data_IF_374730120695
#
_entry.id   IF_374730120695
#
_cell.length_a   1.000
_cell.length_b   1.000
_cell.length_c   1.000
_cell.angle_alpha   90.00
_cell.angle_beta   90.00
_cell.angle_gamma   90.00
#
_symmetry.space_group_name_H-M   'P 1'
#
loop_
_entity.id
_entity.type
_entity.pdbx_description
1 polymer ?
#
# COMPACT_ATOMS: atom_id res chain seq x y z
N UNK A 1 -5.14 -16.80 15.82
CA UNK A 1 -3.43 -16.21 15.65
C UNK A 1 -4.51 -15.47 14.54
N UNK A 2 -5.19 -14.24 14.87
CA UNK A 2 -6.06 -13.31 13.72
C UNK A 2 -5.53 -12.33 12.59
N UNK A 3 -5.22 -12.75 11.56
CA UNK A 3 -4.17 -12.09 10.63
C UNK A 3 -4.95 -10.81 9.95
N UNK A 4 -5.65 -9.68 10.77
CA UNK A 4 -6.26 -8.84 10.39
C UNK A 4 -5.10 -8.45 9.11
N UNK A 5 -5.96 -8.40 8.20
CA UNK A 5 -5.31 -7.32 7.19
C UNK A 5 -5.97 -6.36 6.84
N UNK A 6 -6.09 -5.07 7.81
CA UNK A 6 -6.77 -4.09 7.68
C UNK A 6 -6.42 -3.17 6.25
N UNK A 7 -7.23 -2.96 5.23
CA UNK A 7 -7.25 -2.30 4.40
C UNK A 7 -7.77 -0.93 4.23
N UNK A 8 -7.43 -0.07 5.00
CA UNK A 8 -8.25 1.34 5.04
C UNK A 8 -7.82 2.18 3.80
N UNK A 9 -8.51 1.76 2.53
CA UNK A 9 -8.65 2.84 1.47
C UNK A 9 -9.17 4.23 1.50
N UNK A 10 -8.28 5.67 2.09
CA UNK A 10 -8.48 6.74 1.99
C UNK A 10 -8.14 7.33 0.60
N UNK A 11 -9.51 8.07 0.25
CA UNK A 11 -9.59 8.83 -0.58
C UNK A 11 -8.95 10.07 -0.01
N UNK A 12 -7.65 10.72 -0.46
CA UNK A 12 -7.39 12.36 -0.16
C UNK A 12 -7.68 12.95 -1.79
N UNK A 13 -9.18 13.85 -1.47
CA UNK A 13 -9.78 14.55 -2.03
C UNK A 13 -9.29 15.96 -1.82
N UNK A 14 -8.47 16.66 -2.17
CA UNK A 14 -7.93 18.42 -1.88
C UNK A 14 -7.30 18.86 -3.19
N UNK A 15 -7.94 20.17 -3.33
CA UNK A 15 -8.22 20.71 -4.86
C UNK A 15 -7.15 21.77 -5.61
N UNK A 16 -7.31 21.61 -6.98
CA UNK A 16 -6.93 22.73 -7.77
C UNK A 16 -4.68 22.78 -8.00
N UNK A 17 -4.52 22.48 -8.44
CA UNK A 17 -3.16 23.09 -9.13
C UNK A 17 -3.20 22.21 -10.87
N UNK A 18 -3.42 23.38 -11.55
CA UNK A 18 -3.32 23.70 -13.02
C UNK A 18 -2.35 23.33 -13.83
N UNK A 19 -1.85 21.77 -14.45
CA UNK A 19 -1.27 21.71 -15.20
C UNK A 19 -1.31 21.07 -16.82
N UNK A 20 -2.01 21.90 -17.88
CA UNK A 20 -2.50 20.83 -18.78
C UNK A 20 -0.76 21.30 -19.62
N UNK A 21 -0.42 20.44 -20.25
CA UNK A 21 0.10 19.87 -21.38
C UNK A 21 -0.31 18.59 -21.76
N UNK A 22 -0.31 18.25 -23.18
CA UNK A 22 -0.59 17.24 -24.13
C UNK A 22 0.47 16.50 -24.03
N UNK A 23 0.45 15.24 -24.44
CA UNK A 23 1.05 14.68 -25.19
C UNK A 23 0.30 13.24 -25.44
N UNK A 24 -0.42 12.87 -26.87
CA UNK A 24 -0.96 11.85 -27.06
C UNK A 24 -0.21 10.86 -27.78
N UNK A 25 -0.66 9.81 -26.88
CA UNK A 25 0.01 8.41 -27.54
C UNK A 25 -1.76 8.17 -28.25
N UNK A 26 -1.08 7.81 -29.21
CA UNK A 26 -1.83 6.85 -30.12
C UNK A 26 -2.28 5.33 -29.38
N UNK A 27 -2.90 5.27 -28.58
CA UNK A 27 -2.88 3.92 -27.69
C UNK A 27 -3.99 2.90 -29.18
N UNK A 28 -3.45 2.15 -28.90
CA UNK A 28 -3.75 0.89 -30.06
C UNK A 28 -5.31 0.48 -29.42
N UNK A 29 -6.15 0.89 -30.38
CA UNK A 29 -7.50 -0.01 -29.72
C UNK A 29 -7.72 -1.48 -29.99
N UNK A 30 -7.15 -2.03 -30.29
CA UNK A 30 -7.05 -3.21 -30.08
C UNK A 30 -6.60 -3.62 -28.54
N UNK A 31 -5.94 -3.38 -27.99
CA UNK A 31 -5.46 -3.25 -26.57
C UNK A 31 -6.27 -3.21 -25.60
N UNK A 32 -7.25 -2.20 -25.97
CA UNK A 32 -8.66 -1.50 -24.84
C UNK A 32 -9.83 -2.92 -25.31
N UNK A 33 -9.47 -4.00 -26.04
CA UNK A 33 -10.65 -4.80 -25.99
C UNK A 33 -10.18 -5.74 -25.01
N UNK A 34 -9.21 -6.69 -25.30
CA UNK A 34 -8.33 -7.91 -24.82
C UNK A 34 -8.57 -7.74 -23.16
N UNK A 35 -8.50 -6.21 -23.05
CA UNK A 35 -8.08 -5.88 -21.22
C UNK A 35 -9.76 -5.40 -20.69
N UNK A 36 -10.61 -5.34 -21.49
CA UNK A 36 -12.03 -5.71 -21.04
C UNK A 36 -12.05 -6.86 -20.83
N UNK A 37 -11.82 -7.69 -21.94
CA UNK A 37 -12.09 -9.22 -21.50
C UNK A 37 -11.63 -9.52 -20.18
N UNK A 38 -10.27 -9.36 -20.28
CA UNK A 38 -9.65 -10.01 -18.79
C UNK A 38 -10.16 -9.39 -17.70
N UNK A 39 -10.55 -8.46 -17.74
CA UNK A 39 -11.04 -8.06 -16.38
C UNK A 39 -12.34 -8.64 -15.96
N UNK A 40 -13.10 -9.10 -17.01
CA UNK A 40 -14.46 -9.38 -17.21
C UNK A 40 -14.28 -11.18 -16.74
N UNK A 41 -13.28 -11.51 -17.32
CA UNK A 41 -13.02 -13.29 -17.07
C UNK A 41 -12.35 -13.15 -15.53
N UNK A 42 -11.54 -12.30 -14.84
CA UNK A 42 -11.30 -12.17 -13.44
C UNK A 42 -12.76 -12.32 -12.49
N UNK A 43 -13.34 -11.21 -13.24
CA UNK A 43 -14.93 -10.99 -12.20
C UNK A 43 -15.55 -12.05 -12.32
N UNK A 44 -15.88 -13.01 -13.26
CA UNK A 44 -16.23 -14.01 -13.53
C UNK A 44 -16.53 -15.41 -12.18
N UNK A 45 -14.73 -15.14 -12.08
CA UNK A 45 -14.12 -16.40 -11.18
C UNK A 45 -14.43 -15.97 -9.70
N UNK A 46 -15.26 -14.94 -9.28
CA UNK A 46 -15.54 -14.99 -8.08
C UNK A 46 -17.13 -15.03 -7.79
N UNK A 47 -17.04 -15.56 -6.50
CA UNK A 47 -18.39 -15.55 -6.04
C UNK A 47 -18.79 -14.59 -5.31
N UNK A 48 -20.03 -14.18 -5.11
CA UNK A 48 -21.36 -13.46 -4.78
C UNK A 48 -20.49 -12.01 -4.26
N UNK A 49 -20.04 -12.86 -2.87
CA UNK A 49 -19.51 -12.00 -1.34
C UNK A 49 -18.36 -11.41 -2.23
N UNK A 50 -17.18 -12.05 -3.04
CA UNK A 50 -15.71 -11.27 -3.35
C UNK A 50 -16.10 -10.41 -4.07
N UNK A 51 -17.13 -10.55 -5.83
CA UNK A 51 -17.66 -9.87 -6.52
C UNK A 51 -18.29 -8.20 -6.07
N UNK A 52 -19.10 -8.77 -4.73
CA UNK A 52 -19.43 -7.57 -3.79
C UNK A 52 -18.50 -6.86 -3.41
N UNK A 53 -17.37 -7.38 -2.82
CA UNK A 53 -15.99 -6.52 -2.22
C UNK A 53 -15.00 -5.95 -3.36
N UNK A 54 -14.91 -6.63 -4.47
CA UNK A 54 -14.34 -6.43 -5.57
C UNK A 54 -14.75 -4.49 -6.55
N UNK A 55 -16.27 -4.85 -6.43
CA UNK A 55 -16.93 -3.55 -7.04
C UNK A 55 -17.61 -2.71 -6.45
N UNK A 56 -17.77 -2.90 -4.85
CA UNK A 56 -17.78 -1.64 -4.02
C UNK A 56 -17.36 -0.30 -4.57
N UNK A 57 -18.17 0.75 -4.40
CA UNK A 57 -17.73 1.65 -5.41
C UNK A 57 -17.38 3.28 -4.03
N UNK A 58 -18.20 3.23 -3.25
CA UNK A 58 -18.19 4.51 -2.15
C UNK A 58 -18.13 3.90 -0.48
N UNK A 59 -17.33 5.07 0.33
CA UNK A 59 -16.97 4.45 1.46
C UNK A 59 -16.33 3.39 1.66
N UNK A 60 -16.15 3.56 3.40
CA UNK A 60 -15.53 2.59 3.96
C UNK A 60 -16.15 1.09 3.65
N UNK A 61 -15.43 0.35 3.38
CA UNK A 61 -15.42 -1.56 3.46
C UNK A 61 -14.65 -2.25 4.41
N UNK A 62 -15.03 -2.87 5.10
CA UNK A 62 -14.35 -3.84 5.88
C UNK A 62 -14.83 -5.22 5.28
N UNK A 63 -13.91 -6.52 4.91
CA UNK A 63 -14.10 -7.51 4.73
C UNK A 63 -13.84 -8.22 5.66
N UNK A 64 -13.95 -9.37 6.23
CA UNK A 64 -14.07 -10.47 7.52
C UNK A 64 -14.03 -11.39 6.85
N UNK A 65 -12.95 -12.21 6.71
CA UNK A 65 -12.62 -13.32 5.78
C UNK A 65 -11.94 -14.84 6.60
N UNK A 66 -12.23 -15.99 6.67
CA UNK A 66 -11.93 -17.00 7.03
C UNK A 66 -10.66 -17.67 6.34
N UNK A 67 -9.72 -18.02 6.84
CA UNK A 67 -8.35 -18.64 6.23
C UNK A 67 -8.63 -19.20 4.89
N UNK A 68 -8.01 -19.32 3.95
CA UNK A 68 -8.28 -20.04 2.68
C UNK A 68 -9.09 -18.76 1.70
N UNK A 69 -9.93 -18.11 2.18
CA UNK A 69 -11.64 -17.40 1.43
C UNK A 69 -11.00 -16.75 0.53
N UNK A 70 -9.56 -16.44 0.02
CA UNK A 70 -8.82 -15.31 -0.94
C UNK A 70 -9.14 -14.25 -0.93
N UNK A 71 -9.00 -13.57 0.38
CA UNK A 71 -8.85 -12.50 1.05
C UNK A 71 -8.22 -11.65 0.29
N UNK A 72 -6.71 -11.64 -0.20
CA UNK A 72 -5.44 -11.31 -1.32
C UNK A 72 -6.28 -11.03 -2.01
N UNK A 73 -6.71 -11.90 -2.97
CA UNK A 73 -7.77 -12.07 -4.06
C UNK A 73 -8.28 -11.49 -4.61
N UNK A 74 -9.24 -10.89 -3.59
CA UNK A 74 -10.22 -10.21 -3.37
C UNK A 74 -9.41 -8.47 -3.08
N UNK A 75 -8.49 -8.45 -2.17
CA UNK A 75 -7.90 -7.06 -2.44
C UNK A 75 -7.03 -6.66 -4.00
N UNK A 76 -6.20 -7.83 -3.96
CA UNK A 76 -5.20 -6.93 -5.29
C UNK A 76 -6.52 -6.91 -6.59
N UNK A 77 -7.65 -7.79 -6.67
CA UNK A 77 -8.76 -7.78 -7.90
C UNK A 77 -9.10 -6.36 -7.44
N UNK A 78 -9.32 -6.05 -6.27
CA UNK A 78 -10.29 -4.90 -5.99
C UNK A 78 -9.19 -3.51 -6.52
N UNK A 79 -7.99 -3.38 -6.17
CA UNK A 79 -7.40 -2.89 -6.68
C UNK A 79 -7.16 -2.63 -8.16
N UNK A 80 -7.18 -3.51 -9.26
CA UNK A 80 -7.03 -3.73 -10.38
C UNK A 80 -8.31 -3.22 -10.82
N UNK A 81 -9.31 -3.51 -10.64
CA UNK A 81 -11.03 -2.60 -11.16
C UNK A 81 -10.67 -1.66 -10.62
N UNK A 82 -10.24 -1.03 -9.42
CA UNK A 82 -10.58 0.20 -9.30
C UNK A 82 -9.73 1.16 -10.42
N UNK A 83 -8.38 0.77 -10.75
CA UNK A 83 -7.40 1.43 -12.24
C UNK A 83 -8.14 1.19 -13.30
N UNK A 84 -8.29 -0.39 -13.45
CA UNK A 84 -9.25 -0.18 -14.82
C UNK A 84 -10.57 0.16 -15.12
N UNK A 85 -11.08 0.30 -14.69
CA UNK A 85 -12.62 1.42 -14.36
C UNK A 85 -12.26 2.91 -13.74
N UNK A 86 -11.26 3.38 -14.02
CA UNK A 86 -10.61 4.64 -13.84
C UNK A 86 -11.48 5.46 -12.92
N UNK A 87 -11.39 5.05 -11.99
CA UNK A 87 -12.21 5.12 -10.65
C UNK A 87 -11.56 5.87 -9.46
N UNK A 88 -10.00 5.91 -9.74
CA UNK A 88 -8.47 6.41 -9.19
C UNK A 88 -7.64 5.89 -10.30
N UNK A 89 -6.04 6.69 -9.69
CA UNK A 89 -5.21 6.52 -9.97
C UNK A 89 -4.42 5.84 -9.49
N UNK A 90 -3.63 5.13 -9.96
CA UNK A 90 -2.87 4.65 -9.30
C UNK A 90 -1.40 4.59 -7.91
N UNK A 91 -1.30 6.01 -7.87
CA UNK A 91 -0.54 7.01 -7.26
C UNK A 91 -1.17 7.85 -6.06
N UNK A 92 -2.88 7.31 -6.07
CA UNK A 92 -3.68 7.55 -5.16
C UNK A 92 -4.37 6.19 -4.23
N UNK A 93 -3.40 5.06 -4.39
CA UNK A 93 -3.70 4.02 -4.13
C UNK A 93 -2.78 3.75 -3.11
N UNK A 94 -3.07 3.48 -1.64
CA UNK A 94 -2.33 3.06 -0.49
C UNK A 94 -3.02 1.25 -0.12
N UNK A 95 -1.78 0.59 -0.60
CA UNK A 95 -2.00 -0.70 0.21
C UNK A 95 -0.70 -0.92 1.31
N UNK A 96 -1.58 -1.70 2.59
CA UNK A 96 -0.88 -1.34 3.83
C UNK A 96 -0.50 -2.97 4.09
N UNK A 97 0.63 -3.82 4.76
CA UNK A 97 0.83 -5.37 5.23
C UNK A 97 1.66 -5.46 6.38
N UNK A 98 1.46 -6.14 7.26
CA UNK A 98 2.45 -6.59 7.72
C UNK A 98 3.68 -6.96 7.66
N UNK A 99 4.08 -7.88 6.43
CA UNK A 99 5.51 -8.72 6.53
C UNK A 99 5.56 -7.86 4.83
N UNK A 100 6.80 -8.06 4.72
CA UNK A 100 7.26 -7.60 3.53
C UNK A 100 7.28 -8.95 2.47
N UNK A 101 7.20 -9.56 2.52
CA UNK A 101 6.90 -10.95 2.06
C UNK A 101 5.22 -10.65 0.92
N UNK A 102 4.56 -10.07 2.19
CA UNK A 102 3.08 -10.23 1.53
C UNK A 102 2.72 -8.76 0.62
N UNK A 103 3.83 -7.74 0.99
CA UNK A 103 3.48 -6.90 -0.06
C UNK A 103 3.80 -7.47 -0.82
N UNK A 104 5.31 -7.66 -1.24
CA UNK A 104 5.83 -8.16 -2.39
C UNK A 104 4.79 -9.30 -3.44
N UNK A 105 4.50 -10.11 -2.34
CA UNK A 105 2.92 -11.17 -3.03
C UNK A 105 2.68 -10.24 -3.76
N UNK A 106 1.45 -9.19 -3.12
CA UNK A 106 0.40 -8.41 -3.09
C UNK A 106 1.02 -7.98 -4.56
N UNK A 107 2.23 -6.76 -4.75
CA UNK A 107 2.25 -6.55 -6.08
C UNK A 107 2.36 -7.60 -6.94
N UNK A 108 3.20 -8.02 -6.88
CA UNK A 108 3.40 -9.29 -8.05
C UNK A 108 1.71 -9.91 -8.63
N UNK A 109 0.85 -9.76 -7.39
CA UNK A 109 -0.81 -10.41 -8.21
C UNK A 109 -1.05 -8.94 -8.99
N UNK A 110 -1.20 -7.70 -8.42
CA UNK A 110 -1.60 -6.39 -8.93
C UNK A 110 -0.84 -6.90 -10.37
N UNK A 111 0.30 -6.62 -10.62
CA UNK A 111 1.18 -6.29 -12.00
C UNK A 111 1.37 -7.47 -12.97
N UNK A 112 0.64 -8.91 -12.16
CA UNK A 112 0.14 -9.61 -13.00
C UNK A 112 -1.09 -9.26 -14.19
N UNK A 113 -2.01 -8.64 -13.22
CA UNK A 113 -3.47 -8.18 -13.60
C UNK A 113 -3.24 -6.79 -14.62
N UNK A 114 -2.09 -5.88 -14.27
CA UNK A 114 -2.28 -4.67 -14.98
C UNK A 114 -0.85 -5.03 -15.61
N UNK A 115 -1.46 -4.73 -17.02
CA UNK A 115 -0.10 -4.87 -17.89
C UNK A 115 0.99 -3.41 -17.82
N UNK A 116 1.95 -3.35 -17.68
CA UNK A 116 3.31 -2.66 -18.23
C UNK A 116 2.84 -0.79 -17.61
N UNK A 117 3.06 -0.26 -17.05
CA UNK A 117 2.48 1.33 -17.11
C UNK A 117 2.06 1.86 -15.91
N UNK A 118 1.80 1.15 -15.10
CA UNK A 118 0.87 1.48 -13.60
C UNK A 118 2.01 1.41 -12.55
N UNK A 119 3.28 1.86 -12.50
CA UNK A 119 4.48 1.61 -11.77
C UNK A 119 4.36 2.34 -10.16
N UNK A 120 3.02 3.39 -10.26
CA UNK A 120 3.41 3.52 -8.92
C UNK A 120 2.35 3.22 -8.45
N UNK A 121 2.13 2.30 -7.40
CA UNK A 121 1.27 2.09 -6.64
C UNK A 121 1.92 1.84 -5.56
N UNK A 122 1.56 2.51 -4.22
CA UNK A 122 2.25 2.24 -2.90
C UNK A 122 1.71 1.19 -2.60
N UNK A 123 2.40 -0.29 -2.28
CA UNK A 123 2.25 -1.84 -1.57
C UNK A 123 3.58 -1.50 -0.84
N UNK A 124 3.02 -1.49 0.41
CA UNK A 124 4.47 -1.60 1.47
C UNK A 124 3.71 -2.09 2.79
N UNK A 125 4.78 -2.72 3.54
CA UNK A 125 4.43 -2.61 5.09
C UNK A 125 4.33 -1.48 5.70
N UNK A 126 3.34 -1.16 6.85
CA UNK A 126 3.62 -0.17 8.12
C UNK A 126 4.93 0.73 7.64
N UNK A 127 5.89 -0.14 8.31
CA UNK A 127 6.95 0.35 8.82
C UNK A 127 7.37 0.74 7.37
N UNK A 128 7.50 0.37 6.43
CA UNK A 128 8.14 0.95 4.96
C UNK A 128 7.39 2.49 4.70
N UNK A 129 6.37 1.75 5.19
CA UNK A 129 5.83 3.41 4.50
C UNK A 129 6.07 4.56 5.45
N UNK A 130 6.12 4.23 6.83
CA UNK A 130 6.57 4.92 7.60
C UNK A 130 8.15 5.62 7.46
N UNK A 131 8.86 4.95 7.01
CA UNK A 131 10.19 5.40 6.75
C UNK A 131 10.27 6.08 5.62
N UNK A 132 9.13 5.92 4.48
CA UNK A 132 9.04 6.79 3.42
C UNK A 132 8.80 8.20 3.75
N UNK A 133 7.48 8.26 4.41
CA UNK A 133 6.70 9.78 4.85
C UNK A 133 8.09 10.25 6.06
N UNK A 134 8.82 9.89 6.74
CA UNK A 134 10.10 9.97 7.44
C UNK A 134 10.94 10.84 6.80
N UNK A 135 11.12 10.23 5.53
CA UNK A 135 12.42 10.73 4.59
C UNK A 135 11.77 11.73 3.28
N UNK A 136 10.67 11.58 3.87
CA UNK A 136 10.08 12.91 2.39
C UNK A 136 9.68 14.35 3.03
N UNK A 137 9.37 14.31 4.66
CA UNK A 137 8.17 15.20 5.20
C UNK A 137 9.36 15.31 6.50
N UNK A 138 10.62 14.55 6.82
CA UNK A 138 11.12 14.57 8.03
C UNK A 138 11.65 15.91 8.34
N UNK A 139 11.90 16.68 7.84
CA UNK A 139 12.51 18.28 8.15
C UNK A 139 11.75 19.07 8.64
N UNK A 140 10.11 18.89 8.23
CA UNK A 140 8.83 19.53 8.83
C UNK A 140 9.14 19.74 9.96
N UNK A 141 9.28 18.57 10.87
CA UNK A 141 9.07 18.05 12.01
C UNK A 141 10.62 18.32 13.08
N UNK A 142 11.51 18.87 12.16
CA UNK A 142 13.20 18.78 13.12
C UNK A 142 13.86 18.07 12.62
N UNK A 143 13.49 16.70 11.71
CA UNK A 143 14.34 15.62 11.46
C UNK A 143 15.43 15.63 10.50
N UNK A 144 16.57 14.85 10.35
CA UNK A 144 17.17 15.25 9.30
C UNK A 144 17.14 14.19 8.19
N UNK A 145 16.81 14.29 7.08
CA UNK A 145 16.76 13.62 5.94
C UNK A 145 17.65 12.62 6.15
N UNK A 146 18.51 12.20 6.89
CA UNK A 146 20.15 11.39 6.93
C UNK A 146 19.17 10.38 8.63
N UNK A 147 18.01 10.78 8.43
CA UNK A 147 17.55 9.97 9.75
C UNK A 147 17.78 8.80 9.83
N UNK A 148 18.44 7.93 10.97
CA UNK A 148 18.99 6.24 10.39
C UNK A 148 18.50 5.47 11.58
N UNK A 149 17.35 4.49 10.87
CA UNK A 149 16.28 3.43 11.59
C UNK A 149 17.66 2.51 12.61
N UNK A 150 17.63 2.66 13.55
CA UNK A 150 18.33 1.84 14.14
C UNK A 150 18.00 0.67 14.26
N UNK A 151 19.11 -0.59 14.44
CA UNK A 151 18.96 -1.89 14.39
C UNK A 151 18.78 -2.25 15.91
N UNK A 152 18.28 -3.20 16.40
CA UNK A 152 17.83 -3.63 18.26
C UNK A 152 19.70 -3.63 18.37
N UNK A 153 20.50 -3.89 17.77
CA UNK A 153 22.15 -3.65 18.48
C UNK A 153 22.52 -1.82 18.77
N UNK A 154 22.04 -1.36 17.83
CA UNK A 154 22.22 0.06 17.87
C UNK A 154 21.51 0.76 18.72
N UNK A 155 20.14 0.24 19.06
CA UNK A 155 19.48 0.74 20.17
C UNK A 155 19.43 -0.01 21.03
N UNK A 156 19.96 -1.08 21.65
CA UNK A 156 20.51 -1.22 22.62
C UNK A 156 21.97 -0.54 23.46
N UNK A 157 22.75 -0.69 22.01
CA UNK A 157 24.16 0.56 22.27
C UNK A 157 23.76 1.76 22.63
N UNK A 158 22.83 2.41 22.05
CA UNK A 158 22.05 3.79 22.76
C UNK A 158 21.65 4.01 23.88
N UNK A 159 21.05 2.88 24.67
CA UNK A 159 20.73 3.36 25.93
C UNK A 159 21.78 2.80 26.43
N UNK A 160 22.12 1.94 26.13
CA UNK A 160 24.45 1.72 27.20
C UNK A 160 24.55 3.02 27.42
N UNK A 161 25.21 3.47 26.31
CA UNK A 161 26.01 4.47 26.47
C UNK A 161 25.17 5.86 27.24
N UNK A 162 23.92 5.61 26.72
CA UNK A 162 22.99 6.96 27.73
C UNK A 162 22.40 6.99 28.90
N UNK A 163 22.74 5.69 29.45
CA UNK A 163 22.24 4.99 31.06
C UNK A 163 22.34 5.96 32.32
N UNK A 164 23.72 6.92 32.32
CA UNK A 164 23.83 7.75 33.04
C UNK A 164 22.73 8.42 33.03
N UNK A 165 22.00 9.28 31.64
CA UNK A 165 21.58 10.27 31.73
C UNK A 165 20.18 10.31 32.66
N UNK A 166 19.57 8.74 32.69
CA UNK A 166 18.30 8.72 33.25
C UNK A 166 18.65 8.68 34.47
N UNK A 167 17.92 8.77 35.20
CA UNK A 167 17.17 8.46 36.69
C UNK A 167 17.43 6.91 37.27
N UNK A 168 17.90 6.37 36.96
CA UNK A 168 17.37 4.96 37.08
C UNK A 168 19.18 4.44 38.54
N UNK A 169 18.86 4.77 39.56
CA UNK A 169 20.31 4.53 40.87
C UNK A 169 20.15 3.07 41.03
N UNK A 170 19.27 2.21 40.63
CA UNK A 170 18.73 1.23 40.96
C UNK A 170 19.84 0.28 39.85
N UNK A 171 19.91 0.78 38.79
CA UNK A 171 20.57 -0.29 37.62
C UNK A 171 21.61 0.33 37.16
N UNK A 172 22.04 1.21 38.31
CA UNK A 172 23.95 1.58 37.65
C UNK A 172 24.83 0.81 37.84
N UNK A 173 25.91 0.25 36.83
CA UNK A 173 27.01 -0.36 37.25
C UNK A 173 27.97 0.20 37.99
N UNK A 174 28.29 -0.66 39.13
CA UNK A 174 28.75 0.10 40.35
C UNK A 174 30.39 -0.63 39.37
#
# INVERSE_FOLDING_TARGET
MILETFCSIRYYSESYLSIKLFNAILFDANFNRDKLELMENLLQQLNKEQLSAVTHKHGSLLIVAGAGTGKTTVITQRIAYMIEKKLVKPDEILALTFTEKAAGEMEERVDRILPIGYFDLWISTFHSFGERILKEHGIDIGLSNDCKLLNEFEQYSLIIKNLDKFDLDYYRPM
#
